data_IF_067469945941
#
_entry.id   IF_067469945941
#
_cell.length_a   1.000
_cell.length_b   1.000
_cell.length_c   1.000
_cell.angle_alpha   90.00
_cell.angle_beta   90.00
_cell.angle_gamma   90.00
#
_symmetry.space_group_name_H-M   'P 1'
#
loop_
_entity.id
_entity.type
_entity.pdbx_description
1 polymer ?
#
# COMPACT_ATOMS: atom_id res chain seq x y z
N UNK A 1 -18.93 15.58 -77.16
CA UNK A 1 -18.60 13.97 -77.00
C UNK A 1 -17.56 13.57 -75.67
N UNK A 2 -18.37 12.86 -74.60
CA UNK A 2 -18.17 12.41 -73.47
C UNK A 2 -17.19 12.62 -72.26
N UNK A 3 -17.75 12.77 -71.07
CA UNK A 3 -18.32 11.29 -70.61
C UNK A 3 -18.67 11.87 -69.30
N UNK A 4 -19.88 11.41 -68.57
CA UNK A 4 -20.36 11.22 -67.29
C UNK A 4 -19.52 11.08 -66.27
N UNK A 5 -18.90 11.04 -64.90
CA UNK A 5 -18.34 9.85 -64.02
C UNK A 5 -19.34 10.19 -62.75
N UNK A 6 -19.86 9.02 -62.71
CA UNK A 6 -20.98 9.09 -61.88
C UNK A 6 -20.04 8.30 -60.61
N UNK A 7 -19.97 8.98 -59.46
CA UNK A 7 -19.45 8.84 -57.52
C UNK A 7 -20.47 7.69 -56.98
N UNK A 8 -20.46 6.60 -56.86
CA UNK A 8 -21.05 5.75 -55.86
C UNK A 8 -20.99 6.50 -54.57
N UNK A 9 -22.06 7.12 -53.67
CA UNK A 9 -22.14 6.55 -52.07
C UNK A 9 -22.01 5.70 -51.98
N UNK A 10 -20.70 5.09 -50.99
CA UNK A 10 -20.56 4.30 -50.26
C UNK A 10 -21.07 4.26 -48.83
N UNK A 11 -21.90 4.21 -48.49
CA UNK A 11 -22.74 4.32 -46.87
C UNK A 11 -22.12 3.34 -45.78
N UNK A 12 -20.91 4.13 -44.93
CA UNK A 12 -20.37 3.02 -44.16
C UNK A 12 -21.07 2.89 -42.88
N UNK A 13 -21.74 1.92 -42.69
CA UNK A 13 -22.49 1.31 -41.44
C UNK A 13 -21.20 1.05 -40.52
N UNK A 14 -21.05 2.30 -39.64
CA UNK A 14 -20.43 1.68 -38.17
C UNK A 14 -21.19 1.21 -37.11
N UNK A 15 -20.58 -0.25 -37.19
CA UNK A 15 -21.43 -0.81 -35.86
C UNK A 15 -20.83 -0.72 -34.76
N UNK A 16 -21.04 0.58 -33.65
CA UNK A 16 -20.35 0.33 -32.49
C UNK A 16 -21.07 -0.25 -31.32
N UNK A 17 -20.02 -0.86 -31.52
CA UNK A 17 -19.73 -2.26 -30.12
C UNK A 17 -20.09 -1.90 -28.88
N UNK A 18 -20.92 -1.42 -28.16
CA UNK A 18 -20.67 -0.92 -27.02
C UNK A 18 -20.56 -2.21 -25.93
N UNK A 19 -19.13 -2.18 -25.27
CA UNK A 19 -18.50 -3.24 -24.13
C UNK A 19 -19.43 -2.36 -22.86
N UNK A 20 -20.28 -3.17 -22.84
CA UNK A 20 -20.45 -2.63 -21.32
C UNK A 20 -19.64 -2.85 -20.29
N UNK A 21 -18.87 -2.13 -19.73
CA UNK A 21 -18.11 -2.05 -18.39
C UNK A 21 -19.21 -2.32 -17.04
N UNK A 22 -19.32 -3.41 -16.90
CA UNK A 22 -19.74 -3.90 -15.98
C UNK A 22 -18.70 -3.46 -14.46
N UNK A 23 -18.88 -2.27 -13.93
CA UNK A 23 -17.89 -2.05 -12.96
C UNK A 23 -19.00 -3.29 -11.66
N UNK A 24 -17.76 -4.67 -11.64
CA UNK A 24 -18.01 -5.04 -10.41
C UNK A 24 -18.04 -4.44 -9.20
N UNK A 25 -18.90 -3.91 -8.54
CA UNK A 25 -18.67 -3.30 -7.01
C UNK A 25 -18.06 -4.29 -5.74
N UNK A 26 -16.90 -4.01 -5.95
CA UNK A 26 -15.99 -5.20 -4.65
C UNK A 26 -16.79 -4.93 -3.35
N UNK A 27 -17.42 -6.03 -3.30
CA UNK A 27 -18.08 -6.22 -1.87
C UNK A 27 -17.01 -5.72 -0.37
N UNK A 28 -17.98 -5.02 -0.25
CA UNK A 28 -17.18 -4.37 1.21
C UNK A 28 -16.73 -5.69 2.33
N UNK A 29 -15.71 -5.64 2.97
CA UNK A 29 -15.50 -7.24 3.75
C UNK A 29 -16.10 -6.51 5.20
N UNK A 30 -16.77 -7.24 5.51
CA UNK A 30 -17.69 -6.64 6.79
C UNK A 30 -17.32 -7.75 7.60
N UNK A 31 -17.01 -6.87 9.44
CA UNK A 31 -17.17 -7.84 10.79
C UNK A 31 -18.28 -8.07 11.26
N UNK A 32 -18.70 -8.61 11.95
CA UNK A 32 -20.19 -8.74 12.83
C UNK A 32 -18.93 -8.99 14.11
N UNK A 33 -18.87 -7.48 15.07
CA UNK A 33 -18.84 -7.41 16.86
C UNK A 33 -19.31 -8.81 17.02
N UNK A 34 -17.88 -9.15 18.26
CA UNK A 34 -18.30 -10.36 18.95
C UNK A 34 -18.00 -9.75 20.39
N UNK A 35 -18.62 -10.45 21.32
CA UNK A 35 -18.52 -10.43 23.02
C UNK A 35 -16.38 -10.16 23.21
N UNK A 36 -15.98 -9.29 23.31
CA UNK A 36 -14.86 -9.47 23.75
C UNK A 36 -14.21 -8.25 23.00
N UNK A 37 -14.61 -8.46 20.92
CA UNK A 37 -14.01 -7.79 20.46
C UNK A 37 -13.51 -6.02 20.78
N UNK A 38 -12.48 -5.46 20.43
CA UNK A 38 -12.10 -3.80 20.17
C UNK A 38 -12.23 -3.83 19.12
N UNK A 39 -12.08 -2.67 18.89
CA UNK A 39 -11.89 -1.85 17.48
C UNK A 39 -9.89 -2.21 17.20
N UNK A 40 -9.21 -2.44 18.00
CA UNK A 40 -7.86 -2.75 18.13
C UNK A 40 -7.95 -3.90 17.45
N UNK A 41 -8.86 -4.98 18.05
CA UNK A 41 -8.33 -6.19 18.28
C UNK A 41 -9.37 -6.68 16.66
N UNK A 42 -10.61 -6.12 16.39
CA UNK A 42 -10.70 -6.27 14.80
C UNK A 42 -9.51 -5.66 13.75
N UNK A 43 -8.94 -4.83 14.00
CA UNK A 43 -7.62 -3.95 13.00
C UNK A 43 -6.66 -5.29 12.86
N UNK A 44 -6.06 -5.44 14.15
CA UNK A 44 -4.87 -6.67 13.89
C UNK A 44 -5.58 -7.75 13.29
N UNK A 45 -7.01 -8.39 14.14
CA UNK A 45 -7.50 -9.42 12.96
C UNK A 45 -7.45 -9.49 11.70
N UNK A 46 -7.55 -8.68 11.35
CA UNK A 46 -7.79 -7.67 9.77
C UNK A 46 -6.41 -7.10 9.06
N UNK A 47 -5.61 -7.09 9.75
CA UNK A 47 -3.93 -6.62 9.13
C UNK A 47 -4.39 -4.85 8.96
N UNK A 48 -5.13 -4.47 9.37
CA UNK A 48 -5.61 -2.84 8.86
C UNK A 48 -5.50 -1.74 10.11
N UNK A 49 -5.70 -0.62 9.72
CA UNK A 49 -5.36 0.25 10.67
C UNK A 49 -7.06 0.94 11.13
N UNK A 50 -6.38 0.43 12.84
CA UNK A 50 -7.92 0.92 13.59
C UNK A 50 -8.56 2.58 12.73
N UNK A 51 -7.72 3.53 12.71
CA UNK A 51 -8.35 4.44 11.90
C UNK A 51 -8.93 4.19 10.65
N UNK A 52 -8.27 3.55 9.70
CA UNK A 52 -9.02 2.98 8.65
C UNK A 52 -10.37 2.50 8.63
N UNK A 53 -10.42 1.40 9.50
CA UNK A 53 -12.03 0.85 9.97
C UNK A 53 -12.72 2.40 10.64
N UNK A 54 -12.16 3.26 11.26
CA UNK A 54 -12.58 4.35 11.67
C UNK A 54 -13.63 4.82 10.56
N UNK A 55 -12.65 5.56 9.54
CA UNK A 55 -13.08 6.18 8.34
C UNK A 55 -13.66 5.73 7.64
N UNK A 56 -13.99 4.34 7.38
CA UNK A 56 -14.51 3.21 6.87
C UNK A 56 -16.36 3.55 7.17
N UNK A 57 -16.40 3.52 9.04
CA UNK A 57 -17.70 3.48 9.35
C UNK A 57 -17.87 4.96 10.15
N UNK A 58 -18.22 5.64 8.98
CA UNK A 58 -18.70 6.93 9.52
C UNK A 58 -20.40 7.42 10.08
N UNK A 59 -20.99 6.14 10.25
CA UNK A 59 -21.95 6.02 10.99
C UNK A 59 -21.62 5.54 12.61
N UNK A 60 -20.10 5.28 12.90
CA UNK A 60 -19.80 5.10 14.10
C UNK A 60 -19.91 6.36 15.08
N UNK A 61 -21.23 7.43 15.70
CA UNK A 61 -21.22 8.23 16.66
C UNK A 61 -19.77 8.19 17.97
N UNK A 62 -19.83 7.00 18.24
CA UNK A 62 -18.41 6.90 19.34
C UNK A 62 -17.97 5.98 18.66
N UNK A 63 -16.55 6.07 18.02
CA UNK A 63 -15.23 4.93 17.27
C UNK A 63 -14.98 3.74 18.43
N UNK A 64 -15.12 4.54 19.75
CA UNK A 64 -14.43 3.86 20.97
C UNK A 64 -15.81 2.53 21.64
N UNK A 65 -16.71 2.64 20.64
CA UNK A 65 -18.09 1.67 21.66
C UNK A 65 -18.28 1.11 20.82
N UNK A 66 -18.17 -0.27 20.50
CA UNK A 66 -19.10 -1.46 19.64
C UNK A 66 -19.79 -1.97 20.53
N UNK A 67 -20.59 -3.20 19.81
CA UNK A 67 -21.59 -3.79 20.36
C UNK A 67 -21.57 -4.93 19.79
N UNK A 68 -21.82 -6.48 20.59
CA UNK A 68 -21.51 -7.59 20.11
C UNK A 68 -22.91 -7.22 19.20
N UNK A 69 -22.87 -8.20 17.82
CA UNK A 69 -23.64 -8.13 16.73
C UNK A 69 -23.66 -6.85 16.07
N UNK A 70 -22.91 -6.25 16.23
CA UNK A 70 -22.82 -4.66 15.32
C UNK A 70 -21.94 -5.18 13.73
N UNK A 71 -22.25 -4.35 12.74
CA UNK A 71 -21.47 -4.61 11.48
C UNK A 71 -20.43 -3.59 11.24
N UNK A 72 -19.31 -3.97 11.21
CA UNK A 72 -18.33 -2.91 10.80
C UNK A 72 -17.77 -3.53 9.83
N UNK A 73 -17.77 -2.04 8.71
CA UNK A 73 -16.89 -2.18 7.25
C UNK A 73 -15.75 -2.16 7.57
N UNK A 74 -14.84 -3.04 6.94
CA UNK A 74 -13.81 -3.14 6.84
C UNK A 74 -13.29 -2.09 5.75
N UNK A 75 -12.16 -1.71 6.08
CA UNK A 75 -11.28 -1.55 4.79
C UNK A 75 -10.86 -2.42 3.84
N UNK A 76 -11.56 -2.59 2.55
CA UNK A 76 -11.41 -3.97 1.42
C UNK A 76 -9.47 -3.89 1.81
N UNK A 77 -10.03 -5.63 2.24
CA UNK A 77 -8.81 -6.30 2.16
C UNK A 77 -7.58 -6.41 1.30
N UNK A 78 -7.91 -5.99 -0.11
CA UNK A 78 -6.98 -5.67 -0.80
C UNK A 78 -7.13 -4.55 -2.08
N UNK A 79 -6.45 -3.52 -1.15
CA UNK A 79 -6.51 -2.50 -2.51
C UNK A 79 -5.46 -3.03 -3.40
N UNK A 80 -5.34 -2.37 -4.82
CA UNK A 80 -4.20 -2.60 -5.15
C UNK A 80 -2.65 -2.48 -4.65
N UNK A 81 -2.77 -1.42 -4.42
CA UNK A 81 -1.83 -0.74 -3.16
C UNK A 81 -1.18 -2.35 -1.83
N UNK A 82 -2.11 -3.07 -1.63
CA UNK A 82 -1.64 -4.33 -0.35
C UNK A 82 -0.64 -5.53 -1.31
N UNK A 83 -1.41 -5.35 -2.72
CA UNK A 83 -1.09 -6.59 -3.66
C UNK A 83 0.72 -6.00 -4.29
N UNK A 84 0.60 -4.83 -4.26
CA UNK A 84 2.19 -4.55 -4.55
C UNK A 84 3.32 -4.47 -3.87
N UNK A 85 2.29 -3.77 -2.20
CA UNK A 85 3.51 -4.11 -1.55
C UNK A 85 3.88 -5.73 -1.38
N UNK A 86 3.11 -6.32 -0.98
CA UNK A 86 3.75 -7.63 -1.13
C UNK A 86 4.55 -8.22 -2.16
N UNK A 87 4.41 -7.92 -3.31
CA UNK A 87 5.22 -8.22 -4.28
C UNK A 87 6.66 -7.55 -3.80
N UNK A 88 7.02 -5.89 -3.25
CA UNK A 88 7.91 -5.74 -3.30
C UNK A 88 8.46 -6.76 -2.17
N UNK A 89 7.72 -7.26 -0.95
CA UNK A 89 8.48 -8.18 0.31
C UNK A 89 8.79 -9.59 -0.86
N UNK A 90 8.11 -10.02 -1.68
CA UNK A 90 8.27 -11.32 -2.46
C UNK A 90 9.86 -11.12 -3.36
N UNK A 91 9.97 -9.79 -3.86
CA UNK A 91 11.31 -9.60 -4.74
C UNK A 91 12.08 -9.42 -3.38
N UNK A 92 12.49 -8.45 -2.65
CA UNK A 92 13.32 -8.38 -1.44
C UNK A 92 13.99 -10.20 -1.24
N UNK A 93 12.92 -10.91 -0.55
CA UNK A 93 13.42 -11.98 -0.11
C UNK A 93 13.70 -13.06 -1.18
N UNK A 94 13.37 -12.96 -1.91
CA UNK A 94 13.83 -13.44 -3.33
C UNK A 94 15.48 -13.19 -3.47
N UNK A 95 15.97 -11.88 -3.28
CA UNK A 95 16.85 -11.04 -3.50
C UNK A 95 18.18 -11.67 -2.35
N UNK A 96 17.62 -11.73 -1.05
CA UNK A 96 18.22 -12.11 0.17
C UNK A 96 18.31 -13.17 0.17
N UNK A 97 17.88 -14.35 -0.38
CA UNK A 97 17.98 -15.78 -1.14
C UNK A 97 19.27 -16.51 -1.28
N UNK A 98 19.23 -15.48 -2.70
CA UNK A 98 20.20 -15.61 -3.52
C UNK A 98 21.80 -14.88 -3.05
N UNK A 99 21.76 -14.39 -1.85
CA UNK A 99 22.98 -14.02 -1.17
C UNK A 99 23.16 -15.00 0.35
N UNK A 100 22.28 -16.22 0.41
CA UNK A 100 22.65 -16.42 1.47
C UNK A 100 21.60 -15.93 2.88
N UNK A 101 20.89 -14.97 3.02
CA UNK A 101 20.52 -14.64 3.82
C UNK A 101 18.91 -14.69 3.97
N UNK A 102 18.45 -14.94 5.89
CA UNK A 102 17.38 -15.49 5.80
C UNK A 102 16.07 -14.33 5.46
N UNK A 103 14.99 -14.87 5.00
CA UNK A 103 14.14 -14.04 4.95
C UNK A 103 13.59 -13.44 5.79
N UNK A 104 13.04 -11.80 5.60
CA UNK A 104 12.40 -11.11 6.35
C UNK A 104 10.72 -11.39 6.47
N UNK A 105 10.30 -11.52 7.80
CA UNK A 105 9.22 -11.97 8.17
C UNK A 105 8.64 -10.41 7.75
N UNK A 106 7.20 -10.67 7.01
CA UNK A 106 6.61 -9.39 6.80
C UNK A 106 5.74 -8.90 8.39
N UNK A 107 5.72 -7.87 8.20
CA UNK A 107 5.18 -7.38 9.85
C UNK A 107 4.41 -6.26 8.84
N UNK A 108 3.31 -6.44 9.54
CA UNK A 108 1.73 -6.08 8.52
C UNK A 108 1.41 -4.08 10.09
N UNK A 109 2.13 -4.47 10.78
CA UNK A 109 1.93 -2.96 11.93
C UNK A 109 2.88 -2.14 11.39
N UNK A 110 4.03 -2.28 10.70
CA UNK A 110 5.45 -2.01 10.23
C UNK A 110 4.91 -1.53 8.79
N UNK A 111 4.21 -2.04 7.83
CA UNK A 111 3.83 -1.91 6.87
C UNK A 111 2.72 -0.74 7.01
N UNK A 112 1.68 -0.68 7.86
CA UNK A 112 1.06 0.46 8.39
C UNK A 112 2.06 1.57 8.08
N UNK A 113 2.69 1.31 9.26
CA UNK A 113 3.61 2.78 9.27
C UNK A 113 4.44 3.42 8.07
N UNK A 114 4.32 2.22 7.82
CA UNK A 114 5.31 2.64 6.07
C UNK A 114 4.45 3.50 4.77
N UNK A 115 2.77 2.85 5.20
CA UNK A 115 2.06 3.69 4.09
C UNK A 115 1.35 4.74 4.60
N UNK A 116 1.51 4.67 6.01
CA UNK A 116 1.60 6.38 6.56
C UNK A 116 2.54 7.54 6.11
N UNK A 117 3.85 6.65 6.18
CA UNK A 117 4.74 7.25 5.91
C UNK A 117 4.96 7.73 4.17
N UNK A 118 3.99 6.92 3.29
CA UNK A 118 4.14 7.46 1.68
C UNK A 118 3.10 7.99 1.79
N UNK A 119 1.87 8.37 2.17
CA UNK A 119 0.87 9.15 2.40
C UNK A 119 1.14 10.46 2.78
N UNK A 120 1.90 10.47 3.85
CA UNK A 120 2.45 11.93 4.35
C UNK A 120 3.47 12.47 3.70
N UNK A 121 4.13 11.81 3.20
CA UNK A 121 5.17 12.32 1.61
C UNK A 121 4.34 13.01 0.70
N UNK A 122 3.27 12.37 0.47
CA UNK A 122 2.70 13.01 -0.75
C UNK A 122 1.72 13.95 -0.47
N UNK A 123 0.68 13.61 0.40
CA UNK A 123 0.17 14.72 0.94
C UNK A 123 0.49 15.96 1.67
N UNK A 124 1.77 15.97 2.09
CA UNK A 124 2.58 17.17 2.30
C UNK A 124 3.47 17.33 1.47
N UNK A 125 3.59 16.88 -0.06
CA UNK A 125 4.54 17.17 -1.00
C UNK A 125 6.10 17.22 -0.67
N UNK A 126 6.59 16.67 0.02
CA UNK A 126 8.09 16.51 0.49
C UNK A 126 8.16 14.76 0.11
N UNK A 127 10.17 14.89 -0.22
CA UNK A 127 10.51 13.30 -0.34
C UNK A 127 11.95 13.61 0.62
N UNK A 128 11.76 13.51 2.00
CA UNK A 128 12.69 13.08 2.50
C UNK A 128 12.47 11.80 4.08
N UNK A 129 13.53 11.82 4.32
CA UNK A 129 13.29 10.20 5.39
C UNK A 129 12.81 10.81 6.71
N UNK A 130 13.00 12.12 7.09
CA UNK A 130 12.12 12.95 8.27
C UNK A 130 10.93 13.25 7.96
N UNK A 131 9.89 13.07 8.64
CA UNK A 131 8.86 13.56 8.54
C UNK A 131 8.28 14.49 9.36
N UNK A 132 7.68 15.56 8.17
CA UNK A 132 6.85 17.10 9.12
C UNK A 132 5.98 17.00 10.27
N UNK A 133 5.26 15.73 9.78
CA UNK A 133 3.74 15.02 10.81
C UNK A 133 4.18 14.42 12.05
N UNK A 134 5.74 13.17 11.21
CA UNK A 134 5.86 12.28 12.83
C UNK A 134 7.24 11.97 12.84
N UNK A 135 8.09 12.98 12.25
CA UNK A 135 9.75 12.92 12.74
C UNK A 135 10.33 12.15 12.20
N UNK A 136 11.58 11.65 12.37
CA UNK A 136 12.06 10.55 12.05
C UNK A 136 11.32 9.43 11.84
N UNK A 137 11.90 8.50 11.02
CA UNK A 137 11.36 7.14 10.65
C UNK A 137 11.81 6.01 11.95
N UNK A 138 12.43 6.21 12.92
CA UNK A 138 12.78 5.69 14.30
C UNK A 138 11.66 6.16 15.36
N UNK A 139 11.36 7.29 15.45
CA UNK A 139 10.05 7.97 16.42
C UNK A 139 9.06 8.02 15.58
N UNK A 140 8.87 7.52 14.56
CA UNK A 140 7.83 7.33 13.78
C UNK A 140 7.44 5.84 14.10
N UNK A 141 7.89 4.86 14.57
CA UNK A 141 8.15 3.63 14.45
C UNK A 141 7.76 3.40 15.99
N UNK A 142 8.24 3.81 16.65
CA UNK A 142 7.80 4.02 18.47
C UNK A 142 6.30 4.34 18.63
N UNK A 143 6.06 5.57 18.15
CA UNK A 143 4.87 6.33 18.18
C UNK A 143 3.88 5.50 17.65
N UNK A 144 3.99 4.90 16.48
CA UNK A 144 3.12 3.84 16.50
C UNK A 144 2.38 2.16 17.33
N UNK A 145 3.98 2.24 18.24
CA UNK A 145 3.45 1.63 19.61
C UNK A 145 4.38 -0.07 19.08
N UNK A 146 5.78 0.01 17.97
CA UNK A 146 6.24 -1.06 17.54
C UNK A 146 7.40 -0.38 18.26
N UNK A 147 7.81 -1.41 19.04
CA UNK A 147 9.49 -1.89 19.48
C UNK A 147 10.88 -2.49 18.85
N UNK A 148 11.55 -2.20 18.70
CA UNK A 148 12.81 -2.53 17.87
C UNK A 148 14.05 -1.94 18.44
N UNK A 149 15.21 -3.06 18.09
CA UNK A 149 16.49 -2.97 18.64
C UNK A 149 17.26 -2.46 17.25
N UNK A 150 17.32 -2.32 16.30
CA UNK A 150 17.52 -1.89 15.25
C UNK A 150 16.63 -1.49 14.03
N UNK A 151 16.39 -0.28 13.51
CA UNK A 151 15.74 -0.25 12.18
C UNK A 151 16.16 0.59 11.13
N UNK A 152 15.63 0.57 9.93
CA UNK A 152 16.21 0.94 8.72
C UNK A 152 15.00 1.14 7.72
N UNK A 153 15.23 2.62 6.92
CA UNK A 153 13.78 2.84 6.25
C UNK A 153 14.80 3.44 4.52
N UNK A 154 14.25 2.54 3.71
CA UNK A 154 14.21 3.06 1.97
C UNK A 154 12.90 3.43 1.76
N UNK A 155 13.03 4.77 1.01
CA UNK A 155 12.23 5.71 0.52
C UNK A 155 12.19 5.67 -1.38
N UNK A 156 11.19 5.96 -2.10
CA UNK A 156 11.18 6.04 -3.59
C UNK A 156 9.83 6.71 -3.56
N UNK A 157 9.95 7.57 -5.43
CA UNK A 157 8.78 8.07 -5.76
C UNK A 157 9.21 7.81 -6.80
N UNK A 158 8.08 8.29 -7.76
CA UNK A 158 7.67 7.67 -9.51
C UNK A 158 7.72 6.47 -9.77
N UNK A 159 8.04 5.90 -9.24
CA UNK A 159 7.74 4.20 -9.55
C UNK A 159 6.50 3.36 -9.66
N UNK A 160 5.97 2.89 -10.97
CA UNK A 160 4.90 2.64 -10.95
C UNK A 160 4.77 1.25 -11.23
N UNK A 161 5.60 0.77 -10.02
CA UNK A 161 5.10 -0.87 -10.12
C UNK A 161 6.35 -1.28 -9.38
N UNK A 162 6.06 -2.46 -7.97
CA UNK A 162 6.85 -3.27 -7.27
C UNK A 162 8.68 -3.38 -7.69
N UNK A 163 8.69 -4.15 -9.33
CA UNK A 163 9.55 -4.41 -10.00
C UNK A 163 10.54 -2.75 -10.20
N UNK A 164 9.99 -1.98 -10.57
CA UNK A 164 10.90 -1.06 -10.86
C UNK A 164 10.78 -0.20 -9.43
N UNK A 165 10.41 -0.19 -8.39
CA UNK A 165 10.98 0.12 -7.17
C UNK A 165 12.14 -0.40 -6.42
N UNK A 166 11.55 -1.95 -6.18
CA UNK A 166 12.92 -2.95 -6.34
C UNK A 166 13.96 -2.64 -6.97
N UNK A 167 14.11 -2.65 -8.07
CA UNK A 167 15.22 -2.43 -8.86
C UNK A 167 15.68 -1.05 -8.78
N UNK A 168 14.96 0.04 -8.60
CA UNK A 168 15.41 1.66 -8.04
C UNK A 168 16.54 1.22 -7.04
N UNK A 169 15.52 0.50 -5.56
CA UNK A 169 16.53 0.71 -4.16
C UNK A 169 17.79 -0.07 -4.59
N UNK A 170 17.49 -1.76 -4.96
CA UNK A 170 18.97 -2.29 -5.69
C UNK A 170 20.04 -1.17 -6.70
N UNK A 171 19.68 -0.51 -7.24
CA UNK A 171 20.79 0.02 -7.78
C UNK A 171 21.13 1.12 -6.97
N UNK A 172 20.67 1.39 -5.65
CA UNK A 172 21.24 2.37 -5.00
C UNK A 172 22.12 1.37 -3.76
N UNK A 173 23.50 1.78 -3.59
CA UNK A 173 24.50 1.50 -2.83
C UNK A 173 23.59 1.66 -1.13
N UNK A 174 23.36 2.17 -0.47
CA UNK A 174 22.43 2.61 0.51
C UNK A 174 21.41 2.10 0.75
N UNK A 175 20.21 2.17 -0.30
CA UNK A 175 19.53 1.24 -0.06
C UNK A 175 19.18 0.08 -0.45
N UNK A 176 20.36 -0.70 -0.99
CA UNK A 176 20.77 -2.02 -1.45
C UNK A 176 21.36 -2.49 0.24
N UNK A 177 22.16 -1.53 0.66
CA UNK A 177 22.56 -2.18 2.07
C UNK A 177 21.47 -2.64 3.43
N UNK A 178 20.53 -1.28 2.92
CA UNK A 178 19.29 -1.66 4.21
C UNK A 178 18.78 -3.12 3.56
N UNK A 179 18.60 -3.54 2.01
CA UNK A 179 18.11 -4.48 1.52
C UNK A 179 18.59 -5.83 2.14
N UNK A 180 20.17 -5.83 2.14
CA UNK A 180 21.04 -7.42 2.42
C UNK A 180 21.40 -7.28 3.97
N UNK A 181 20.84 -6.14 4.54
CA UNK A 181 21.22 -6.46 5.85
C UNK A 181 21.17 -7.93 6.93
N UNK A 182 22.18 -8.42 7.60
CA UNK A 182 21.54 -9.66 8.29
C UNK A 182 21.03 -9.00 9.60
N UNK A 183 21.54 -7.64 10.41
CA UNK A 183 20.56 -7.47 11.16
C UNK A 183 19.04 -7.31 11.51
N UNK A 184 18.06 -7.23 10.15
CA UNK A 184 16.69 -7.01 10.15
C UNK A 184 16.43 -8.70 10.05
N UNK A 185 15.18 -8.76 10.74
CA UNK A 185 14.33 -9.85 10.71
C UNK A 185 12.67 -9.69 10.42
N UNK A 186 12.62 -8.31 10.50
CA UNK A 186 10.87 -7.83 9.98
C UNK A 186 10.82 -7.11 8.76
N UNK A 187 10.30 -6.48 8.35
CA UNK A 187 10.09 -5.88 6.97
C UNK A 187 8.76 -5.46 6.89
N UNK A 188 8.25 -4.33 6.79
CA UNK A 188 6.73 -3.32 5.95
C UNK A 188 7.14 -2.58 4.77
N UNK A 189 6.24 -2.69 4.14
CA UNK A 189 6.22 -1.63 2.90
C UNK A 189 4.60 -0.75 2.52
N UNK A 190 4.63 -0.09 2.19
CA UNK A 190 3.67 0.95 2.15
C UNK A 190 3.35 1.97 0.89
N UNK A 191 2.80 2.16 0.39
CA UNK A 191 2.39 2.29 -0.88
C UNK A 191 1.11 3.47 -0.84
N UNK A 192 1.54 5.38 -1.48
CA UNK A 192 0.69 5.94 -1.55
C UNK A 192 0.43 6.66 -2.97
N UNK A 193 -0.40 6.59 -4.03
CA UNK A 193 -0.71 7.04 -5.50
C UNK A 193 -1.28 8.43 -4.85
N UNK A 194 -0.85 9.23 -5.93
CA UNK A 194 -1.49 10.35 -6.00
C UNK A 194 0.14 11.47 -5.82
N UNK A 195 -0.45 13.16 -5.64
CA UNK A 195 0.80 13.98 -5.40
C UNK A 195 1.81 14.46 -6.52
N UNK A 196 2.84 15.26 -6.40
CA UNK A 196 3.68 15.58 -7.48
C UNK A 196 4.52 14.67 -8.04
N UNK A 197 4.71 13.48 -7.26
CA UNK A 197 5.68 12.40 -7.94
C UNK A 197 4.61 11.26 -7.93
N UNK A 198 3.48 11.41 -8.02
CA UNK A 198 2.21 10.66 -8.57
C UNK A 198 2.54 8.89 -7.68
N UNK A 199 3.34 8.37 -7.61
CA UNK A 199 3.63 6.94 -6.56
C UNK A 199 5.12 7.23 -5.71
N UNK A 200 4.36 7.03 -4.40
CA UNK A 200 5.51 6.78 -3.11
C UNK A 200 5.39 5.79 -2.25
N UNK A 201 7.05 5.33 -1.99
CA UNK A 201 7.04 4.13 -2.02
C UNK A 201 8.02 4.15 -0.20
N UNK A 202 7.81 3.54 0.65
CA UNK A 202 8.21 3.79 1.91
C UNK A 202 8.60 1.92 1.91
N UNK A 203 9.92 0.79 2.52
CA UNK A 203 10.30 0.41 3.07
C UNK A 203 11.27 0.29 4.28
N UNK A 204 10.58 -0.55 5.19
CA UNK A 204 11.07 -0.23 6.70
C UNK A 204 11.22 -1.34 7.23
N UNK A 205 12.43 -1.79 7.89
CA UNK A 205 12.68 -2.61 8.29
C UNK A 205 13.12 -2.57 9.75
N UNK A 206 13.06 -3.53 10.43
CA UNK A 206 13.07 -3.92 12.08
C UNK A 206 14.06 -5.35 12.79
N UNK A 207 14.59 -4.83 13.89
CA UNK A 207 14.59 -6.11 14.36
C UNK A 207 14.30 -5.99 15.95
N UNK A 208 13.65 -7.34 16.83
CA UNK A 208 13.14 -7.58 17.74
C UNK A 208 13.91 -7.78 19.27
#
# INVERSE_FOLDING_TARGET
MKTLLTFFTTLLLSVTLVYGFSSEAKAASTHTVQSGDTMWKIAVRYQVGVQEIIDANPQLSNPNVIHPGQTIQLPSQQSQGQSIEKEVVRLVNEERAKHGLQPLKENWELSRVARFKSADMRDKNYFSHTSPTYGSPHQMIRDFGIQYRASGENIAAGQTSAQAVFQSWMNSSGHRQNILSPTYTEIGVGYAEGGSYRHYWTQMFISR
#
